data_IF_392148829421
#
_entry.id   IF_392148829421
#
_cell.length_a   1.000
_cell.length_b   1.000
_cell.length_c   1.000
_cell.angle_alpha   90.00
_cell.angle_beta   90.00
_cell.angle_gamma   90.00
#
_symmetry.space_group_name_H-M   'P 1'
#
loop_
_entity.id
_entity.type
_entity.pdbx_description
1 polymer ?
#
# COMPACT_ATOMS: atom_id res chain seq x y z
N UNK A 1 5.66 0.30 -13.22
CA UNK A 1 5.64 0.72 -11.48
C UNK A 1 7.10 1.37 -11.89
N UNK A 2 6.76 2.55 -11.05
CA UNK A 2 7.38 3.53 -10.70
C UNK A 2 8.51 3.27 -9.68
N UNK A 3 9.36 3.41 -9.58
CA UNK A 3 10.82 3.29 -8.30
C UNK A 3 11.53 3.86 -8.09
N UNK A 4 11.69 4.60 -6.96
CA UNK A 4 12.72 5.78 -7.07
C UNK A 4 14.10 5.16 -7.21
N UNK A 5 14.94 5.38 -7.38
CA UNK A 5 16.63 5.22 -7.96
C UNK A 5 17.74 4.76 -7.06
N UNK A 6 17.44 5.89 -6.18
CA UNK A 6 18.56 6.24 -5.13
C UNK A 6 17.58 5.73 -3.88
N UNK A 7 16.85 4.75 -3.34
CA UNK A 7 16.54 4.41 -2.52
C UNK A 7 16.65 3.06 -1.95
N UNK A 8 17.64 3.42 -0.95
CA UNK A 8 18.79 2.01 -0.37
C UNK A 8 18.09 1.57 0.60
N UNK A 9 17.54 2.03 1.41
CA UNK A 9 16.11 1.03 2.30
C UNK A 9 15.24 0.53 1.33
N UNK A 10 14.55 0.79 0.27
CA UNK A 10 14.15 -0.19 -0.46
C UNK A 10 14.38 -1.36 -0.72
N UNK A 11 15.44 -1.27 -1.46
CA UNK A 11 16.62 -2.38 -1.83
C UNK A 11 16.82 -3.38 -0.48
N UNK A 12 16.92 -2.46 0.70
CA UNK A 12 17.09 -3.28 2.01
C UNK A 12 15.61 -4.24 2.25
N UNK A 13 14.55 -3.45 2.00
CA UNK A 13 13.32 -4.25 2.52
C UNK A 13 13.14 -5.38 1.91
N UNK A 14 12.78 -4.68 0.35
CA UNK A 14 12.78 -6.10 -0.52
C UNK A 14 14.04 -7.39 -0.63
N UNK A 15 15.33 -7.28 -0.20
CA UNK A 15 15.90 -8.22 0.05
C UNK A 15 15.66 -8.88 1.36
N UNK A 16 15.74 -8.31 2.24
CA UNK A 16 14.98 -8.90 3.64
C UNK A 16 13.74 -9.40 3.27
N UNK A 17 12.87 -9.60 2.89
CA UNK A 17 11.79 -10.14 2.48
C UNK A 17 12.21 -11.61 1.65
N UNK A 18 12.62 -10.95 1.13
CA UNK A 18 12.83 -12.35 0.16
C UNK A 18 13.88 -13.12 0.81
N UNK A 19 14.86 -13.11 1.58
CA UNK A 19 15.80 -13.82 2.59
C UNK A 19 16.20 -13.22 3.85
N UNK A 20 14.79 -13.95 4.48
CA UNK A 20 14.92 -13.45 5.94
C UNK A 20 16.28 -14.11 7.27
N UNK A 21 16.89 -14.42 6.08
CA UNK A 21 18.45 -14.90 6.41
C UNK A 21 19.14 -14.31 6.25
N UNK A 22 19.25 -13.35 5.24
CA UNK A 22 19.81 -12.23 5.28
C UNK A 22 20.54 -11.89 6.20
N UNK A 23 22.23 -11.78 6.24
CA UNK A 23 22.91 -10.95 7.03
C UNK A 23 22.99 -9.78 6.84
N UNK A 24 22.31 -8.52 7.36
CA UNK A 24 22.73 -6.97 7.18
C UNK A 24 23.64 -6.79 7.15
N UNK A 25 25.03 -6.83 7.57
CA UNK A 25 26.27 -6.71 7.46
C UNK A 25 27.00 -7.28 5.87
N UNK A 26 26.54 -7.77 4.97
CA UNK A 26 26.71 -7.84 4.15
C UNK A 26 25.43 -7.88 3.03
N UNK A 27 25.41 -7.12 2.27
CA UNK A 27 24.75 -6.98 1.09
C UNK A 27 24.99 -7.83 -0.32
N UNK A 28 25.26 -8.80 0.04
CA UNK A 28 25.30 -9.98 -1.31
C UNK A 28 23.81 -10.82 -1.34
N UNK A 29 23.67 -9.80 -2.45
CA UNK A 29 22.32 -10.12 -2.89
C UNK A 29 22.30 -11.72 -3.69
N UNK A 30 21.57 -12.88 -2.82
CA UNK A 30 21.57 -13.74 -3.38
C UNK A 30 21.06 -14.04 -4.78
N UNK A 31 20.77 -14.16 -6.24
CA UNK A 31 19.84 -14.23 -6.75
C UNK A 31 18.96 -15.60 -6.77
N UNK A 32 19.37 -16.21 -6.23
CA UNK A 32 18.86 -17.90 -5.85
C UNK A 32 18.09 -17.98 -4.83
N UNK A 33 17.92 -17.19 -3.49
CA UNK A 33 17.19 -17.26 -2.42
C UNK A 33 16.10 -16.36 -3.39
N UNK A 34 15.86 -15.06 -3.71
CA UNK A 34 15.10 -13.89 -4.27
C UNK A 34 14.56 -15.48 -5.19
N UNK A 35 14.66 -15.82 -6.39
CA UNK A 35 13.88 -16.67 -7.26
C UNK A 35 13.11 -17.59 -6.82
N UNK A 36 13.40 -18.35 -5.79
CA UNK A 36 13.12 -19.72 -4.87
C UNK A 36 11.79 -18.92 -3.96
N UNK A 37 11.94 -17.64 -3.56
CA UNK A 37 10.74 -16.61 -3.02
C UNK A 37 10.30 -16.07 -3.54
N UNK A 38 10.40 -15.86 -4.96
CA UNK A 38 9.11 -15.24 -5.98
C UNK A 38 8.49 -16.33 -6.80
N UNK A 39 8.97 -17.85 -6.91
CA UNK A 39 8.34 -18.86 -7.09
C UNK A 39 7.78 -19.43 -6.30
N UNK A 40 7.46 -19.28 -5.11
CA UNK A 40 7.33 -19.73 -3.84
C UNK A 40 5.59 -19.04 -3.77
N UNK A 41 6.02 -17.03 -3.83
CA UNK A 41 4.68 -16.36 -3.71
C UNK A 41 4.03 -16.70 -5.62
N UNK A 42 4.22 -16.85 -6.11
CA UNK A 42 3.37 -16.98 -7.38
C UNK A 42 2.81 -18.31 -7.10
N UNK A 43 2.86 -19.71 -6.85
CA UNK A 43 2.74 -21.18 -7.13
C UNK A 43 1.78 -21.14 -5.62
N UNK A 44 1.60 -20.46 -4.43
CA UNK A 44 0.90 -20.23 -3.54
C UNK A 44 -0.77 -19.75 -3.92
N UNK A 45 -1.34 -20.56 -3.45
CA UNK A 45 -2.82 -19.89 -3.50
C UNK A 45 -3.23 -18.11 -2.60
N UNK A 46 -3.21 -17.35 -3.59
CA UNK A 46 -4.00 -16.25 -3.00
C UNK A 46 -4.87 -16.06 -2.31
N UNK A 47 -4.55 -15.79 -0.31
CA UNK A 47 -5.60 -15.30 0.24
C UNK A 47 -6.65 -14.38 -0.30
N UNK A 48 -8.18 -14.69 0.11
CA UNK A 48 -9.11 -13.99 0.78
C UNK A 48 -8.60 -12.51 0.81
N UNK A 49 -8.33 -11.32 -0.18
CA UNK A 49 -8.03 -10.00 -0.05
C UNK A 49 -8.97 -9.02 1.03
N UNK A 50 -10.78 -9.34 0.77
CA UNK A 50 -12.06 -9.08 1.10
C UNK A 50 -11.51 -9.70 2.92
N UNK A 51 -11.12 -10.87 3.43
CA UNK A 51 -10.86 -11.56 4.57
C UNK A 51 -9.73 -10.70 5.26
N UNK A 52 -8.79 -10.28 4.25
CA UNK A 52 -7.47 -9.75 4.86
C UNK A 52 -7.77 -8.40 5.18
N UNK A 53 -8.37 -7.67 4.59
CA UNK A 53 -9.19 -6.12 5.20
C UNK A 53 -9.99 -6.32 6.17
N UNK A 54 -10.73 -6.91 6.29
CA UNK A 54 -12.19 -7.22 7.57
C UNK A 54 -10.99 -7.44 8.75
N UNK A 55 -9.98 -8.44 8.56
CA UNK A 55 -8.95 -8.61 9.67
C UNK A 55 -8.45 -7.62 10.42
N UNK A 56 -8.17 -6.65 9.52
CA UNK A 56 -6.89 -5.28 9.33
C UNK A 56 -8.19 -4.47 10.35
N UNK A 57 -9.30 -4.03 9.89
CA UNK A 57 -9.90 -2.96 9.79
C UNK A 57 -11.01 -3.58 11.51
N UNK A 58 -10.70 -5.16 11.63
CA UNK A 58 -11.17 -5.37 13.06
C UNK A 58 -9.91 -5.08 13.86
N UNK A 59 -9.06 -5.04 13.62
CA UNK A 59 -8.02 -4.89 14.75
C UNK A 59 -8.00 -2.92 15.09
N UNK A 60 -7.78 -2.35 14.13
CA UNK A 60 -8.58 -1.15 14.32
C UNK A 60 -9.63 -0.74 14.99
N UNK A 61 -10.34 -1.06 14.96
CA UNK A 61 -11.91 -0.78 15.87
C UNK A 61 -11.16 -1.80 17.23
N UNK A 62 -10.66 -2.20 17.89
CA UNK A 62 -10.31 -2.88 18.68
C UNK A 62 -9.58 -1.91 19.28
N UNK A 63 -8.46 -1.69 18.65
CA UNK A 63 -7.65 0.24 18.77
C UNK A 63 -8.51 0.90 19.58
N UNK A 64 -9.13 1.05 18.62
CA UNK A 64 -10.28 2.47 19.14
C UNK A 64 -10.69 1.99 20.29
N UNK A 65 -11.53 0.73 20.18
CA UNK A 65 -12.38 1.07 21.71
C UNK A 65 -11.21 0.63 22.61
N UNK A 66 -9.75 0.08 22.90
CA UNK A 66 -9.21 0.51 23.79
C UNK A 66 -8.55 1.88 24.29
N UNK A 67 -8.50 2.79 23.40
CA UNK A 67 -7.66 4.02 23.29
C UNK A 67 -9.61 5.09 23.87
N UNK A 68 -10.47 4.08 24.01
CA UNK A 68 -11.91 4.59 24.88
C UNK A 68 -12.37 5.65 23.10
N UNK A 69 -12.26 6.06 22.35
CA UNK A 69 -12.30 6.35 20.98
C UNK A 69 -13.96 5.88 19.86
N UNK A 70 -15.28 6.79 19.88
CA UNK A 70 -16.23 6.91 19.24
C UNK A 70 -15.82 6.68 17.62
N UNK A 71 -16.25 5.00 17.03
CA UNK A 71 -16.16 4.92 15.85
C UNK A 71 -16.08 5.49 14.76
N UNK A 72 -17.56 6.08 15.25
CA UNK A 72 -18.34 6.84 14.19
C UNK A 72 -18.11 8.40 14.21
N UNK A 73 -18.21 8.68 15.25
CA UNK A 73 -18.12 10.44 15.85
C UNK A 73 -16.70 10.45 15.41
N UNK A 74 -15.73 10.24 15.92
CA UNK A 74 -14.28 10.18 16.19
C UNK A 74 -13.11 9.93 15.05
N UNK A 75 -13.36 8.40 15.06
CA UNK A 75 -12.56 7.71 13.35
C UNK A 75 -12.71 7.88 12.24
N UNK A 76 -14.30 7.72 12.22
CA UNK A 76 -14.90 8.05 10.73
C UNK A 76 -15.09 9.62 10.40
N UNK A 77 -15.87 10.08 11.12
CA UNK A 77 -16.49 11.33 10.78
C UNK A 77 -17.00 11.55 9.80
N UNK A 78 -17.40 12.80 9.21
CA UNK A 78 -18.00 13.41 7.60
C UNK A 78 -16.87 13.33 6.77
N UNK A 79 -17.66 12.91 5.45
CA UNK A 79 -17.25 12.96 4.46
C UNK A 79 -17.09 14.16 3.92
N UNK A 80 -15.75 14.86 4.08
CA UNK A 80 -15.75 16.75 3.40
C UNK A 80 -14.08 16.46 3.50
N UNK A 81 -13.62 17.80 3.36
CA UNK A 81 -12.54 18.66 2.93
C UNK A 81 -11.60 17.92 2.67
N UNK A 82 -11.58 16.76 1.71
CA UNK A 82 -10.47 15.85 0.37
C UNK A 82 -10.52 16.91 -0.54
N UNK A 83 -8.92 17.12 -0.99
CA UNK A 83 -8.55 17.28 -2.36
C UNK A 83 -8.61 15.88 -3.11
N UNK A 84 -8.40 16.31 -4.65
CA UNK A 84 -8.70 15.24 -5.18
C UNK A 84 -6.81 14.86 -5.76
N UNK A 85 -6.59 13.68 -5.48
CA UNK A 85 -5.72 13.17 -5.88
C UNK A 85 -5.21 12.20 -7.55
N UNK A 86 -4.86 13.15 -8.43
CA UNK A 86 -4.59 12.53 -9.86
C UNK A 86 -3.26 12.37 -10.55
N UNK A 87 -2.37 12.12 -9.30
CA UNK A 87 -0.75 11.79 -9.67
C UNK A 87 -0.14 11.54 -8.39
N UNK A 88 0.64 10.97 -8.92
CA UNK A 88 1.67 9.79 -7.66
C UNK A 88 2.82 11.14 -7.14
N UNK A 89 2.49 11.11 -6.05
CA UNK A 89 3.36 11.86 -4.70
C UNK A 89 4.67 11.58 -4.70
N UNK A 90 5.28 9.92 -4.75
CA UNK A 90 6.26 9.66 -4.31
C UNK A 90 7.50 10.03 -4.91
N UNK A 91 7.39 10.43 -6.18
CA UNK A 91 8.87 10.88 -7.19
C UNK A 91 8.50 11.87 -7.14
N UNK A 92 8.25 12.92 -6.31
CA UNK A 92 7.92 14.43 -6.21
C UNK A 92 8.90 15.00 -4.71
N UNK A 93 9.84 15.78 -5.06
CA UNK A 93 10.03 16.09 -3.95
C UNK A 93 9.80 17.89 -3.84
N UNK A 94 8.81 18.18 -2.81
CA UNK A 94 8.34 19.66 -2.52
C UNK A 94 9.34 20.50 -2.43
N UNK A 95 10.23 19.92 -1.82
CA UNK A 95 11.85 20.69 -1.22
C UNK A 95 12.16 21.83 -2.38
N UNK A 96 12.40 20.66 -3.67
CA UNK A 96 13.29 21.42 -4.81
C UNK A 96 12.43 21.96 -5.63
N UNK A 97 10.99 21.01 -5.80
CA UNK A 97 10.43 21.51 -6.79
C UNK A 97 10.22 20.31 -8.20
N UNK A 98 11.49 18.90 -8.31
CA UNK A 98 12.19 18.45 -9.20
C UNK A 98 11.92 17.14 -8.81
N UNK A 99 11.57 15.90 -9.97
CA UNK A 99 11.13 14.68 -9.52
C UNK A 99 12.17 14.12 -8.82
N UNK A 100 12.34 13.18 -7.98
CA UNK A 100 13.42 11.99 -7.46
C UNK A 100 13.87 11.03 -9.00
N UNK A 101 15.54 10.74 -8.89
CA UNK A 101 15.64 10.13 -10.01
C UNK A 101 15.08 8.71 -9.82
N UNK A 102 14.34 8.50 -10.99
CA UNK A 102 13.42 7.10 -11.32
C UNK A 102 13.73 5.72 -12.21
N UNK A 103 13.27 4.92 -11.36
CA UNK A 103 13.34 3.83 -12.85
C UNK A 103 12.22 3.72 -13.22
N UNK A 104 11.74 3.00 -14.32
CA UNK A 104 10.71 2.75 -14.69
C UNK A 104 10.73 1.09 -15.27
N UNK A 105 10.09 0.70 -14.12
CA UNK A 105 10.10 -0.89 -14.02
C UNK A 105 9.25 -1.67 -14.98
N UNK A 106 9.34 -2.88 -16.17
CA UNK A 106 9.18 -3.27 -16.53
C UNK A 106 8.69 -4.93 -15.89
N UNK A 107 7.78 -5.01 -15.45
CA UNK A 107 7.93 -6.59 -14.29
C UNK A 107 7.29 -7.53 -15.43
N UNK A 108 7.48 -8.89 -15.99
CA UNK A 108 7.02 -9.76 -16.48
C UNK A 108 5.65 -10.51 -15.09
N UNK A 109 4.99 -9.83 -15.03
CA UNK A 109 3.59 -10.35 -14.06
C UNK A 109 2.75 -10.98 -15.40
N UNK A 110 1.58 -11.86 -14.87
CA UNK A 110 0.67 -11.70 -15.37
C UNK A 110 -0.46 -11.37 -15.19
N UNK A 111 -1.08 -10.93 -13.61
CA UNK A 111 -1.52 -10.05 -12.97
C UNK A 111 -1.33 -8.97 -12.59
N UNK A 112 -1.41 -7.99 -12.09
CA UNK A 112 -1.11 -6.83 -11.65
C UNK A 112 -0.67 -6.87 -10.04
N UNK A 113 -1.13 -7.82 -9.20
CA UNK A 113 -0.96 -7.85 -7.86
C UNK A 113 0.37 -8.85 -7.73
N UNK A 114 0.34 -9.68 -8.93
CA UNK A 114 1.83 -10.26 -8.83
C UNK A 114 3.40 -9.50 -8.38
N UNK A 115 3.13 -8.37 -9.08
CA UNK A 115 4.20 -7.66 -8.71
C UNK A 115 5.31 -7.76 -7.14
N UNK A 116 4.07 -7.77 -6.33
CA UNK A 116 5.06 -7.99 -4.87
C UNK A 116 5.24 -9.23 -4.52
N UNK A 117 5.33 -10.34 -5.52
CA UNK A 117 6.68 -11.97 -5.76
C UNK A 117 7.74 -11.26 -6.31
N UNK A 118 7.90 -10.32 -7.15
CA UNK A 118 9.44 -9.40 -7.95
C UNK A 118 9.99 -8.56 -6.98
N UNK A 119 8.88 -7.54 -6.02
CA UNK A 119 9.18 -6.45 -5.22
C UNK A 119 8.60 -6.76 -3.81
N UNK A 120 8.72 -7.84 -3.06
CA UNK A 120 8.76 -8.01 -1.80
C UNK A 120 8.53 -7.14 -0.68
N UNK A 121 7.35 -5.81 -1.27
CA UNK A 121 7.52 -4.80 -0.17
C UNK A 121 6.89 -5.21 0.95
N UNK A 122 6.93 -4.30 2.39
CA UNK A 122 6.39 -4.23 3.85
C UNK A 122 7.18 -5.36 4.27
N UNK A 123 5.93 -5.95 5.34
CA UNK A 123 6.32 -6.89 6.35
C UNK A 123 7.57 -6.00 7.28
N UNK A 124 6.97 -4.62 7.58
CA UNK A 124 7.27 -3.59 8.94
C UNK A 124 6.55 -3.39 9.51
N UNK A 125 6.82 -2.61 10.61
CA UNK A 125 5.53 -1.78 11.34
C UNK A 125 4.18 -2.87 10.94
N UNK A 126 3.18 -1.49 10.74
CA UNK A 126 1.78 -1.45 10.19
C UNK A 126 1.58 -2.28 9.06
N UNK A 127 2.90 -2.24 8.19
CA UNK A 127 2.72 -2.76 6.54
C UNK A 127 2.85 -3.99 6.45
N UNK A 128 1.48 -4.48 5.88
CA UNK A 128 1.27 -6.06 5.63
C UNK A 128 2.10 -6.94 4.93
N UNK A 129 2.49 -8.47 5.27
CA UNK A 129 3.06 -8.85 4.30
C UNK A 129 3.22 -8.98 2.78
N UNK A 130 4.31 -9.67 2.14
CA UNK A 130 3.88 -10.18 0.76
C UNK A 130 2.78 -11.03 0.51
N UNK A 131 2.05 -11.66 1.02
CA UNK A 131 1.24 -12.56 1.10
C UNK A 131 -0.25 -11.70 0.98
N UNK A 132 -0.30 -10.77 1.77
CA UNK A 132 -1.75 -10.16 2.32
C UNK A 132 -1.80 -8.56 1.39
N UNK A 133 -0.44 -7.77 1.01
CA UNK A 133 0.06 -7.08 0.02
C UNK A 133 -0.74 -7.73 -1.64
N UNK A 134 -0.41 -9.10 -1.78
CA UNK A 134 -0.89 -9.71 -3.10
C UNK A 134 -2.35 -9.77 -2.82
N UNK A 135 -3.00 -10.56 -1.30
CA UNK A 135 -4.31 -10.75 -1.61
C UNK A 135 -5.60 -9.48 -1.34
N UNK A 136 -5.03 -8.29 -1.09
CA UNK A 136 -5.49 -6.93 -0.87
C UNK A 136 -5.27 -6.32 -2.49
N UNK A 137 -4.29 -6.37 -3.40
CA UNK A 137 -4.11 -5.93 -4.26
C UNK A 137 -4.93 -6.61 -5.42
N UNK A 138 -5.14 -7.99 -5.25
CA UNK A 138 -6.29 -8.66 -6.45
C UNK A 138 -7.41 -8.55 -6.38
N UNK A 139 -7.86 -8.24 -4.48
CA UNK A 139 -9.44 -7.63 -3.71
C UNK A 139 -9.77 -6.26 -4.62
N UNK A 140 -8.88 -5.82 -4.95
CA UNK A 140 -9.08 -4.20 -5.07
C UNK A 140 -8.77 -4.16 -6.73
N UNK A 141 -7.80 -4.56 -7.18
CA UNK A 141 -8.15 -4.54 -8.61
C UNK A 141 -9.06 -5.53 -9.35
N UNK A 142 -9.87 -6.62 -8.67
CA UNK A 142 -11.33 -7.23 -9.10
C UNK A 142 -12.29 -6.42 -8.85
N UNK A 143 -11.88 -5.61 -8.02
CA UNK A 143 -13.35 -4.17 -7.37
C UNK A 143 -13.24 -3.24 -7.99
N UNK A 144 -12.49 -2.70 -8.50
CA UNK A 144 -11.93 -1.09 -8.77
C UNK A 144 -10.66 -1.02 -10.09
N UNK A 145 -10.36 -1.85 -10.55
CA UNK A 145 -9.48 -1.96 -11.46
C UNK A 145 -7.91 -1.19 -10.85
N UNK A 146 -7.82 -1.02 -9.59
CA UNK A 146 -6.63 -0.59 -9.03
C UNK A 146 -5.22 -1.51 -9.15
N UNK A 147 -4.16 -0.74 -9.32
CA UNK A 147 -3.16 -0.98 -9.81
C UNK A 147 -1.88 -0.77 -9.08
N UNK A 148 -0.85 -1.08 -8.73
CA UNK A 148 0.18 -0.77 -8.04
C UNK A 148 0.91 -0.49 -8.67
N UNK A 149 1.24 1.12 -8.74
CA UNK A 149 1.77 1.74 -10.16
C UNK A 149 3.37 2.53 -8.97
N UNK A 150 3.15 2.78 -8.14
CA UNK A 150 4.77 3.29 -7.78
C UNK A 150 5.58 3.08 -6.47
N UNK A 151 6.19 3.07 -5.90
CA UNK A 151 6.97 2.41 -4.74
C UNK A 151 8.21 3.29 -4.23
N UNK A 152 8.15 3.71 -3.29
CA UNK A 152 9.70 3.76 -2.52
C UNK A 152 9.94 3.21 -1.37
N UNK A 153 10.29 3.05 -0.16
CA UNK A 153 10.62 2.32 0.41
C UNK A 153 9.41 2.35 1.47
N UNK A 154 9.01 3.68 1.69
CA UNK A 154 7.78 3.70 3.01
C UNK A 154 6.29 4.04 2.06
N UNK A 155 6.37 4.27 0.93
CA UNK A 155 5.47 4.43 0.20
C UNK A 155 4.40 3.53 -1.18
N UNK A 156 3.52 3.32 -1.22
CA UNK A 156 3.44 2.15 -2.19
C UNK A 156 1.85 3.38 -2.66
N UNK A 157 2.02 3.56 -3.92
CA UNK A 157 0.71 3.72 -4.47
C UNK A 157 0.07 3.31 -6.04
N UNK A 158 -1.04 3.16 -6.04
CA UNK A 158 -2.08 2.50 -6.88
C UNK A 158 -2.94 3.39 -8.03
N UNK A 159 -2.64 3.07 -9.25
CA UNK A 159 -3.52 4.15 -10.18
C UNK A 159 -4.79 3.11 -10.41
N UNK A 160 -6.02 3.79 -10.91
CA UNK A 160 -7.55 3.20 -11.23
C UNK A 160 -8.06 4.03 -12.45
N UNK A 161 -8.78 3.23 -12.94
CA UNK A 161 -9.20 3.80 -14.42
C UNK A 161 -10.02 4.85 -14.11
N UNK A 162 -10.64 4.61 -13.05
CA UNK A 162 -11.76 5.83 -12.87
C UNK A 162 -11.91 6.06 -11.46
N UNK A 163 -12.42 7.21 -10.88
CA UNK A 163 -12.64 7.28 -9.31
C UNK A 163 -13.40 6.07 -8.92
N UNK A 164 -13.70 5.73 -7.52
CA UNK A 164 -14.30 4.78 -7.18
C UNK A 164 -15.69 5.52 -7.42
N UNK A 165 -16.94 5.46 -6.40
CA UNK A 165 -18.67 6.18 -7.03
C UNK A 165 -18.65 6.70 -5.17
N UNK A 166 -18.54 7.48 -4.87
CA UNK A 166 -19.07 8.51 -3.58
C UNK A 166 -19.82 7.82 -2.70
N UNK A 167 -20.81 6.45 -3.03
CA UNK A 167 -21.74 5.68 -2.06
C UNK A 167 -20.26 4.77 -1.54
N UNK A 168 -19.51 4.04 -2.29
CA UNK A 168 -18.56 3.62 -2.08
C UNK A 168 -17.51 4.41 -0.92
N UNK A 169 -16.93 5.28 -1.10
CA UNK A 169 -16.21 6.10 -1.12
C UNK A 169 -15.58 5.62 0.82
N UNK A 170 -16.59 6.15 1.35
CA UNK A 170 -16.55 5.27 3.10
C UNK A 170 -16.40 3.92 3.17
N UNK A 171 -16.87 2.88 2.86
CA UNK A 171 -16.53 1.21 2.66
C UNK A 171 -15.05 1.35 2.52
N UNK A 172 -14.75 2.16 0.91
CA UNK A 172 -13.55 1.67 0.66
C UNK A 172 -11.95 2.68 1.54
N UNK A 173 -12.69 3.31 2.01
CA UNK A 173 -11.64 4.59 3.49
C UNK A 173 -11.35 3.56 4.26
N UNK A 174 -12.51 2.98 4.79
CA UNK A 174 -12.56 2.27 6.14
C UNK A 174 -11.28 0.78 5.63
N UNK A 175 -11.54 -0.19 4.53
CA UNK A 175 -10.75 -0.55 4.00
C UNK A 175 -9.08 -0.33 4.37
N UNK A 176 -8.94 1.13 3.39
CA UNK A 176 -7.42 1.61 3.20
C UNK A 176 -6.45 1.65 4.97
N UNK A 177 -8.01 2.33 5.54
CA UNK A 177 -7.28 2.43 7.09
C UNK A 177 -7.07 1.34 7.63
N UNK A 178 -7.90 0.21 7.54
CA UNK A 178 -7.19 -1.70 8.13
C UNK A 178 -5.79 -1.77 7.50
N UNK A 179 -6.17 -1.57 6.30
CA UNK A 179 -4.54 -1.82 5.51
C UNK A 179 -3.23 -0.77 5.99
N UNK A 180 -3.44 0.31 6.17
CA UNK A 180 -3.05 1.39 6.58
C UNK A 180 -3.23 2.27 7.67
N UNK A 181 -2.79 1.74 8.96
CA UNK A 181 -3.29 3.30 9.50
C UNK A 181 -2.62 4.72 9.64
N UNK A 182 -1.71 4.98 9.73
CA UNK A 182 -1.32 5.88 8.98
C UNK A 182 -1.64 6.93 8.07
N UNK A 183 -2.83 6.56 7.39
CA UNK A 183 -3.38 7.46 6.64
C UNK A 183 -4.30 8.11 7.20
N UNK A 184 -4.33 8.15 8.46
CA UNK A 184 -5.19 9.13 9.89
C UNK A 184 -4.41 10.56 10.06
N UNK A 185 -2.92 9.69 9.96
CA UNK A 185 -2.01 10.77 10.29
C UNK A 185 -2.25 13.17 9.36
N UNK A 186 -3.15 12.58 8.27
CA UNK A 186 -3.35 13.61 7.53
C UNK A 186 -4.16 14.62 8.13
N UNK A 187 -3.67 15.56 7.76
CA UNK A 187 -3.84 16.86 9.08
C UNK A 187 -5.48 17.13 9.37
N UNK A 188 -5.99 16.74 8.85
CA UNK A 188 -7.67 16.78 9.13
C UNK A 188 -8.17 15.45 9.79
N UNK A 189 -7.03 14.52 10.44
CA UNK A 189 -7.30 13.43 11.10
C UNK A 189 -8.58 12.33 10.90
N UNK A 190 -9.61 12.14 10.12
CA UNK A 190 -11.03 11.35 9.94
C UNK A 190 -10.73 10.70 8.40
N UNK A 191 -11.34 9.28 8.61
CA UNK A 191 -11.57 8.69 7.48
C UNK A 191 -12.40 9.36 6.73
N UNK A 192 -13.49 10.04 7.04
CA UNK A 192 -14.48 11.04 6.19
C UNK A 192 -13.70 11.37 5.26
N UNK A 193 -12.84 12.23 5.67
CA UNK A 193 -11.59 13.15 4.97
C UNK A 193 -10.92 11.84 3.68
N UNK A 194 -10.64 10.77 4.11
CA UNK A 194 -9.86 10.34 3.19
C UNK A 194 -11.25 9.64 2.16
N UNK A 195 -12.08 9.15 2.65
CA UNK A 195 -13.31 8.95 1.66
C UNK A 195 -13.81 10.16 0.48
N UNK A 196 -13.73 11.26 1.02
CA UNK A 196 -14.06 12.32 0.73
C UNK A 196 -12.71 12.42 -0.74
N UNK A 197 -11.15 12.40 -0.65
CA UNK A 197 -10.48 12.28 -1.30
C UNK A 197 -10.62 11.00 -2.38
N UNK A 198 -11.08 10.09 -2.08
CA UNK A 198 -10.59 8.78 -2.54
C UNK A 198 -12.04 8.59 -4.11
N UNK A 199 -13.09 9.26 -3.68
CA UNK A 199 -14.44 9.22 -4.77
C UNK A 199 -14.00 10.45 -6.07
N UNK A 200 -12.96 11.15 -5.79
CA UNK A 200 -12.69 12.06 -6.99
C UNK A 200 -11.02 11.87 -7.45
N UNK A 201 -10.58 10.73 -6.96
CA UNK A 201 -9.31 10.70 -7.22
C UNK A 201 -8.91 9.34 -8.11
N UNK A 202 -8.06 9.39 -8.80
CA UNK A 202 -7.11 7.91 -9.60
C UNK A 202 -5.74 7.66 -9.39
N UNK A 203 -5.92 8.12 -8.21
CA UNK A 203 -4.24 7.75 -7.36
C UNK A 203 -4.92 7.18 -6.00
N UNK A 204 -4.42 6.18 -5.32
CA UNK A 204 -4.39 6.17 -4.13
C UNK A 204 -3.21 5.88 -3.52
N UNK A 205 -2.94 6.59 -2.53
CA UNK A 205 -1.66 6.67 -1.81
C UNK A 205 -1.46 6.15 -0.26
N UNK A 206 -0.63 5.34 0.09
CA UNK A 206 -0.22 4.74 1.43
C UNK A 206 1.36 4.83 1.97
N UNK A 207 1.03 5.49 2.99
CA UNK A 207 2.66 5.83 3.74
C UNK A 207 2.77 5.14 4.97
N UNK A 208 3.94 4.22 5.77
CA UNK A 208 3.54 4.03 6.80
C UNK A 208 5.05 4.53 7.57
N UNK A 209 4.92 4.95 8.60
CA UNK A 209 5.69 5.29 9.70
C UNK A 209 7.13 4.04 9.97
#
# INVERSE_FOLDING_TARGET
>A
MLIQADDETLLECLVMNADPEHDADFYEFDLKTVTEYRKKMLSAPVKDGKAVLEELTGQRKEEAEDDDLDWEEEVLGEMEGGEPNDRFANYWNDDTGMTYPLILAKIPVKNPWEIFAYLPFGNWNECPDTPDLMAVAKYWFEQHGAIPAAMSHDELEFELPTPISKERAMEVAVEQYGFCPDLDQNEDGSIGSLADVLWQSTVWYFWWD
#
